data_IF_195131035734
#
_entry.id   IF_195131035734
#
_cell.length_a   1.000
_cell.length_b   1.000
_cell.length_c   1.000
_cell.angle_alpha   90.00
_cell.angle_beta   90.00
_cell.angle_gamma   90.00
#
_symmetry.space_group_name_H-M   'P 1'
#
loop_
_entity.id
_entity.type
_entity.pdbx_description
1 polymer ?
#
# COMPACT_ATOMS: atom_id res chain seq x y z
N UNK A 1 -6.80 31.36 -22.28
CA UNK A 1 -5.45 31.68 -21.17
C UNK A 1 -6.56 31.50 -19.74
N UNK A 2 -6.50 29.99 -19.44
CA UNK A 2 -7.45 29.22 -18.18
C UNK A 2 -6.85 27.73 -18.82
N UNK A 3 -5.34 27.20 -18.41
CA UNK A 3 -4.93 26.06 -18.27
C UNK A 3 -5.50 25.16 -16.96
N UNK A 4 -6.71 24.88 -17.35
CA UNK A 4 -7.31 23.40 -16.82
C UNK A 4 -6.18 22.62 -15.89
N UNK A 5 -5.52 23.08 -14.65
CA UNK A 5 -4.47 22.12 -14.23
C UNK A 5 -5.53 21.04 -13.87
N UNK A 6 -6.01 20.04 -14.56
CA UNK A 6 -5.71 18.69 -13.68
C UNK A 6 -5.09 18.30 -12.91
N UNK A 7 -5.23 18.54 -12.09
CA UNK A 7 -4.35 18.13 -10.74
C UNK A 7 -5.00 16.42 -10.94
N UNK A 8 -3.74 15.92 -11.54
CA UNK A 8 -3.91 14.02 -12.36
C UNK A 8 -4.29 13.69 -11.01
N UNK A 9 -5.12 12.92 -11.62
CA UNK A 9 -5.86 12.51 -9.98
C UNK A 9 -5.20 11.85 -9.34
N UNK A 10 -4.73 11.71 -7.56
CA UNK A 10 -3.70 10.55 -7.03
C UNK A 10 -5.15 9.02 -7.12
N UNK A 11 -4.59 7.95 -7.89
CA UNK A 11 -5.54 6.88 -7.86
C UNK A 11 -5.18 6.06 -6.70
N UNK A 12 -6.55 6.29 -5.23
CA UNK A 12 -6.67 6.06 -4.69
C UNK A 12 -7.43 4.78 -4.61
N UNK A 13 -6.79 3.30 -4.26
CA UNK A 13 -7.19 1.83 -4.52
C UNK A 13 -7.34 1.18 -3.35
N UNK A 14 -8.64 1.11 -3.20
CA UNK A 14 -9.30 0.26 -1.82
C UNK A 14 -8.86 -1.55 -1.56
N UNK A 15 -8.28 -1.16 -0.40
CA UNK A 15 -7.55 -2.82 -0.02
C UNK A 15 -8.65 -3.41 0.51
N UNK A 16 -8.79 -4.36 0.48
CA UNK A 16 -9.78 -5.48 0.85
C UNK A 16 -9.07 -6.74 1.28
N UNK A 17 -7.51 -6.82 1.40
CA UNK A 17 -6.91 -8.13 1.90
C UNK A 17 -5.74 -7.61 2.24
N UNK A 18 -4.84 -7.18 3.28
CA UNK A 18 -3.53 -6.65 3.30
C UNK A 18 -2.70 -7.70 4.08
N UNK A 19 -1.96 -7.33 4.68
CA UNK A 19 -1.07 -8.34 5.56
C UNK A 19 -1.35 -8.32 6.56
N UNK A 20 -1.22 -9.55 7.75
CA UNK A 20 -1.52 -9.56 8.35
C UNK A 20 -0.74 -8.86 9.40
N UNK A 21 -0.72 -8.51 10.90
CA UNK A 21 -0.17 -7.95 12.27
C UNK A 21 1.52 -8.64 12.52
N UNK A 22 1.23 -10.44 12.45
CA UNK A 22 2.25 -11.16 12.18
C UNK A 22 3.16 -10.65 11.24
N UNK A 23 2.69 -10.96 9.87
CA UNK A 23 3.62 -10.36 8.79
C UNK A 23 3.80 -9.05 8.81
N UNK A 24 3.43 -7.67 9.13
CA UNK A 24 3.73 -6.87 9.36
C UNK A 24 5.21 -6.68 10.55
N UNK A 25 4.63 -7.14 11.64
CA UNK A 25 6.27 -7.73 12.53
C UNK A 25 7.33 -8.29 11.77
N UNK A 26 6.91 -9.35 11.44
CA UNK A 26 8.05 -10.36 10.49
C UNK A 26 8.80 -9.33 9.11
N UNK A 27 7.95 -8.52 8.91
CA UNK A 27 8.48 -7.69 7.62
C UNK A 27 9.19 -6.74 8.52
N UNK A 28 8.57 -6.19 9.61
CA UNK A 28 9.90 -5.02 10.26
C UNK A 28 11.12 -5.44 10.53
N UNK A 29 11.41 -6.57 11.07
CA UNK A 29 12.63 -7.59 11.91
C UNK A 29 12.92 -7.84 10.18
N UNK A 30 12.74 -8.45 9.27
CA UNK A 30 13.59 -8.74 8.21
C UNK A 30 14.23 -7.34 7.43
N UNK A 31 13.81 -6.05 7.48
CA UNK A 31 13.74 -4.86 7.45
C UNK A 31 15.51 -4.78 8.55
N UNK A 32 15.15 -4.64 9.74
CA UNK A 32 15.96 -4.47 10.42
C UNK A 32 17.76 -5.82 9.95
N UNK A 33 17.16 -6.71 9.30
CA UNK A 33 17.99 -7.68 9.03
C UNK A 33 18.69 -7.33 7.56
N UNK A 34 18.06 -6.00 7.37
CA UNK A 34 18.80 -5.62 5.88
C UNK A 34 18.05 -6.61 4.61
N UNK A 35 17.48 -7.62 5.12
CA UNK A 35 16.11 -8.14 3.93
C UNK A 35 15.28 -7.72 3.68
N UNK A 36 14.93 -8.22 2.33
CA UNK A 36 13.65 -7.87 1.75
C UNK A 36 12.40 -8.72 2.27
N UNK A 37 11.61 -8.07 2.51
CA UNK A 37 10.12 -8.09 2.79
C UNK A 37 8.92 -8.01 1.82
N UNK A 38 8.44 -8.93 1.36
CA UNK A 38 7.03 -8.68 0.61
C UNK A 38 5.87 -9.19 1.48
N UNK A 39 4.98 -8.38 1.03
CA UNK A 39 3.41 -8.60 1.07
C UNK A 39 2.66 -8.70 -0.58
N UNK A 40 1.24 -9.59 -0.06
CA UNK A 40 0.08 -9.67 -0.47
C UNK A 40 -0.76 -8.42 -0.42
N UNK A 41 -1.32 -8.20 -1.23
CA UNK A 41 -2.29 -6.81 -1.48
C UNK A 41 -3.10 -7.33 -2.24
N UNK A 42 -4.54 -7.43 -1.71
CA UNK A 42 -5.81 -7.68 -2.64
C UNK A 42 -6.28 -5.98 -2.88
N UNK A 43 -6.44 -6.02 -3.94
CA UNK A 43 -7.27 -4.66 -4.16
C UNK A 43 -8.55 -4.46 -4.93
N UNK A 44 -9.82 -4.15 -4.30
CA UNK A 44 -11.30 -4.20 -4.84
C UNK A 44 -11.36 -3.33 -6.41
N UNK A 45 -12.10 -4.03 -6.84
CA UNK A 45 -11.96 -3.69 -8.72
C UNK A 45 -13.23 -2.30 -8.53
N UNK A 46 -12.89 -1.68 -8.16
CA UNK A 46 -13.79 -0.11 -8.93
C UNK A 46 -13.47 0.62 -10.18
N UNK A 47 -12.78 0.67 -11.14
CA UNK A 47 -11.90 1.01 -11.95
C UNK A 47 -11.58 0.23 -13.21
N UNK A 48 -12.14 0.57 -14.37
CA UNK A 48 -11.59 -0.47 -15.83
C UNK A 48 -10.42 -0.04 -15.97
N UNK A 49 -8.90 1.00 -14.97
CA UNK A 49 -8.06 1.20 -15.29
C UNK A 49 -6.78 0.19 -14.52
N UNK A 50 -7.45 0.00 -12.94
CA UNK A 50 -6.60 -1.26 -12.27
C UNK A 50 -7.12 -2.77 -12.06
N UNK A 51 -6.59 -3.79 -12.60
CA UNK A 51 -6.91 -4.77 -12.02
C UNK A 51 -7.25 -5.36 -10.40
N UNK A 52 -8.47 -5.79 -10.50
CA UNK A 52 -8.51 -6.02 -9.20
C UNK A 52 -7.73 -7.24 -9.20
N UNK A 53 -7.54 -7.93 -8.04
CA UNK A 53 -6.19 -8.86 -7.99
C UNK A 53 -5.29 -8.64 -6.39
N UNK A 54 -4.48 -9.23 -6.49
CA UNK A 54 -3.48 -9.83 -5.60
C UNK A 54 -1.82 -9.29 -6.20
N UNK A 55 -1.74 -8.41 -5.50
CA UNK A 55 0.05 -7.58 -5.81
C UNK A 55 0.76 -8.05 -4.65
N UNK A 56 2.11 -8.70 -5.44
CA UNK A 56 3.06 -8.63 -4.46
C UNK A 56 4.08 -7.55 -4.24
N UNK A 57 3.91 -6.88 -3.12
CA UNK A 57 4.57 -5.40 -3.13
C UNK A 57 5.82 -5.59 -2.25
N UNK A 58 7.13 -5.34 -2.64
CA UNK A 58 8.18 -5.26 -1.70
C UNK A 58 8.39 -3.71 -0.48
N UNK A 59 8.46 -4.03 0.37
CA UNK A 59 8.25 -2.82 1.77
C UNK A 59 9.93 -2.54 2.53
N UNK A 60 9.20 -1.20 1.85
CA UNK A 60 9.95 0.13 1.82
C UNK A 60 10.18 0.37 3.37
N UNK A 61 9.01 0.74 3.82
CA UNK A 61 9.15 1.31 5.40
C UNK A 61 7.70 0.89 5.67
N UNK A 62 7.92 0.59 7.22
CA UNK A 62 6.73 0.16 8.02
C UNK A 62 6.42 1.37 9.30
N UNK A 63 5.34 2.09 9.41
CA UNK A 63 5.01 3.00 10.51
C UNK A 63 3.89 3.23 10.83
N UNK A 64 3.89 2.39 12.32
CA UNK A 64 2.53 2.41 13.22
C UNK A 64 1.98 4.14 13.50
N UNK A 65 0.70 4.23 12.73
CA UNK A 65 -0.07 5.57 13.21
C UNK A 65 -0.44 5.41 14.65
N UNK A 66 -0.06 6.35 15.58
CA UNK A 66 -0.39 6.96 16.71
C UNK A 66 -1.82 7.48 16.37
N UNK A 67 -3.10 6.51 16.22
CA UNK A 67 -4.40 7.04 16.56
C UNK A 67 -4.99 6.41 17.79
N UNK A 68 -4.51 6.45 19.07
CA UNK A 68 -5.35 5.36 19.50
C UNK A 68 -5.75 4.49 19.66
N UNK A 69 -5.84 3.66 18.78
CA UNK A 69 -6.08 1.99 18.38
C UNK A 69 -5.27 1.45 17.94
N UNK A 70 -3.91 1.68 17.86
CA UNK A 70 -2.74 1.11 17.52
C UNK A 70 -2.96 -0.42 16.33
N UNK A 71 -4.29 -0.26 15.82
CA UNK A 71 -4.15 -1.19 14.28
C UNK A 71 -3.99 -0.74 13.15
N UNK A 72 -3.72 0.79 12.83
CA UNK A 72 -3.03 1.53 11.58
C UNK A 72 -2.20 1.57 11.43
N UNK A 73 -2.01 1.40 10.33
CA UNK A 73 -0.39 0.82 9.49
C UNK A 73 -0.04 1.93 8.86
N UNK A 74 0.45 2.60 8.35
CA UNK A 74 1.17 3.35 7.00
C UNK A 74 2.71 2.57 6.34
N UNK A 75 2.70 2.39 5.25
CA UNK A 75 3.43 1.40 4.21
C UNK A 75 3.82 2.50 3.44
N UNK A 76 5.24 2.65 3.12
CA UNK A 76 6.12 2.67 1.68
C UNK A 76 6.18 1.76 1.40
N UNK A 77 5.85 1.01 -0.24
CA UNK A 77 5.84 0.28 -1.16
C UNK A 77 6.79 0.20 -2.12
N UNK A 78 7.07 -0.84 -2.76
CA UNK A 78 7.60 -0.93 -4.28
C UNK A 78 6.96 -1.74 -4.93
N UNK A 79 6.49 -1.90 -5.77
CA UNK A 79 5.60 -2.37 -6.83
C UNK A 79 6.65 -2.17 -7.88
N UNK A 80 7.12 -3.07 -8.79
CA UNK A 80 8.52 -3.54 -9.75
C UNK A 80 7.69 -3.33 -10.78
N UNK A 81 6.44 -4.09 -11.05
CA UNK A 81 6.16 -4.11 -12.44
C UNK A 81 5.38 -2.86 -12.84
N UNK A 82 4.89 -2.08 -11.84
CA UNK A 82 4.12 -0.87 -12.96
C UNK A 82 2.94 -0.92 -13.51
N UNK A 83 2.11 -1.95 -12.96
CA UNK A 83 0.95 -2.33 -13.05
C UNK A 83 -0.67 -1.11 -12.19
N UNK A 84 0.59 -0.61 -11.32
CA UNK A 84 -0.76 -0.05 -10.30
C UNK A 84 -0.43 1.64 -10.49
N UNK A 85 0.57 1.78 -11.92
CA UNK A 85 0.77 3.03 -12.14
C UNK A 85 2.00 3.85 -11.72
N UNK A 86 2.59 3.20 -10.63
CA UNK A 86 3.66 4.11 -10.14
C UNK A 86 4.56 2.75 -9.75
N UNK A 87 5.89 3.33 -9.42
CA UNK A 87 6.90 2.23 -8.69
C UNK A 87 7.02 2.23 -7.34
N UNK A 88 7.05 3.63 -6.89
CA UNK A 88 6.10 3.98 -5.56
C UNK A 88 5.01 3.94 -4.72
N UNK A 89 4.23 3.68 -4.14
CA UNK A 89 3.52 3.09 -3.31
C UNK A 89 3.32 3.56 -2.31
N UNK A 90 2.06 3.90 -1.43
CA UNK A 90 1.94 4.57 -0.07
C UNK A 90 0.59 3.67 0.61
N UNK A 91 1.09 2.54 1.13
CA UNK A 91 -0.13 2.08 1.61
C UNK A 91 -0.69 2.54 3.00
N UNK A 92 -2.48 2.81 3.52
CA UNK A 92 -2.55 2.78 5.07
C UNK A 92 -3.59 1.49 4.91
N UNK A 93 -3.28 0.26 6.29
CA UNK A 93 -4.31 -0.14 6.42
C UNK A 93 -4.53 -0.82 8.30
N UNK A 94 -5.93 -1.24 8.11
CA UNK A 94 -5.94 -1.49 9.25
C UNK A 94 -5.87 -2.94 9.62
N UNK A 95 -4.83 -3.66 11.00
CA UNK A 95 -4.63 -4.83 10.40
C UNK A 95 -5.64 -6.24 11.64
N UNK A 96 -6.80 -5.02 12.01
CA UNK A 96 -7.46 -5.93 12.54
C UNK A 96 -9.03 -6.65 11.37
N UNK A 97 -9.26 -6.13 10.44
CA UNK A 97 -9.54 -6.32 9.39
C UNK A 97 -9.05 -6.12 7.91
N UNK A 98 -7.62 -6.28 7.84
CA UNK A 98 -7.01 -5.99 6.56
C UNK A 98 -7.44 -5.04 5.50
N UNK A 99 -8.31 -4.23 5.81
CA UNK A 99 -8.63 -3.68 4.95
C UNK A 99 -7.78 -2.04 4.67
N UNK A 100 -8.17 -0.84 3.73
CA UNK A 100 -7.53 0.17 4.11
C UNK A 100 -7.39 0.60 2.56
N UNK A 101 -6.19 1.30 1.70
CA UNK A 101 -6.20 2.17 1.05
C UNK A 101 -4.62 2.14 0.34
N UNK A 102 -4.33 1.72 -0.90
CA UNK A 102 -3.20 2.16 -1.59
C UNK A 102 -2.60 3.35 -2.66
N UNK A 103 -1.91 4.03 -2.68
CA UNK A 103 -2.12 5.27 -3.90
C UNK A 103 -0.70 5.49 -4.39
N UNK A 104 -0.03 5.59 -5.60
CA UNK A 104 1.09 6.05 -6.07
C UNK A 104 1.07 7.11 -5.23
N UNK A 105 2.70 7.10 -4.85
CA UNK A 105 3.51 8.36 -4.15
C UNK A 105 4.49 8.84 -5.73
N UNK A 106 5.03 10.25 -5.77
CA UNK A 106 6.08 10.51 -6.62
C UNK A 106 7.21 10.46 -5.94
#
# INVERSE_FOLDING_TARGET
MGDDVTLEGLVCHQIVGGPSKEELFEALRLRIEEETALFKIRLESESQLTPAGEFHLMVESISLLDDGKGSNWALKLLEPSGKLGSQYLEAQFDTNTSEGWLRPIR
#
